data_IF_545995269873
#
_entry.id   IF_545995269873
#
_cell.length_a   1.000
_cell.length_b   1.000
_cell.length_c   1.000
_cell.angle_alpha   90.00
_cell.angle_beta   90.00
_cell.angle_gamma   90.00
#
_symmetry.space_group_name_H-M   'P 1'
#
loop_
_entity.id
_entity.type
_entity.pdbx_description
1 polymer ?
#
# COMPACT_ATOMS: atom_id res chain seq x y z
N UNK A 1 -8.83 7.79 -24.26
CA UNK A 1 -9.32 7.62 -23.06
C UNK A 1 -8.91 6.02 -22.25
N UNK A 2 -8.34 5.06 -22.47
CA UNK A 2 -8.28 4.00 -21.91
C UNK A 2 -6.85 4.16 -20.58
N UNK A 3 -6.06 5.62 -21.51
CA UNK A 3 -4.73 6.07 -20.42
C UNK A 3 -5.32 6.53 -19.66
N UNK A 4 -6.51 7.33 -19.64
CA UNK A 4 -7.23 8.17 -18.34
C UNK A 4 -7.65 7.50 -17.67
N UNK A 5 -7.95 6.28 -17.82
CA UNK A 5 -8.70 5.57 -16.84
C UNK A 5 -7.55 4.93 -15.72
N UNK A 6 -6.39 4.77 -16.47
CA UNK A 6 -5.44 3.71 -15.83
C UNK A 6 -4.30 4.98 -14.76
N UNK A 7 -4.51 6.12 -15.53
CA UNK A 7 -3.38 7.12 -14.52
C UNK A 7 -3.72 7.74 -13.06
N UNK A 8 -5.42 6.92 -12.52
CA UNK A 8 -6.14 6.95 -11.17
C UNK A 8 -5.67 5.99 -10.23
N UNK A 9 -4.76 4.91 -10.89
CA UNK A 9 -4.22 3.78 -10.22
C UNK A 9 -2.38 3.72 -10.59
N UNK A 10 -1.93 4.75 -10.84
CA UNK A 10 -0.37 5.09 -10.64
C UNK A 10 -0.01 5.66 -8.90
N UNK A 11 0.83 5.10 -9.00
CA UNK A 11 1.46 5.39 -7.19
C UNK A 11 3.29 5.16 -7.33
N UNK A 12 3.59 6.04 -6.09
CA UNK A 12 4.74 5.58 -5.40
C UNK A 12 6.00 5.66 -6.59
N UNK A 13 5.62 6.78 -7.13
CA UNK A 13 7.02 7.48 -8.13
C UNK A 13 8.10 7.59 -7.62
N UNK A 14 9.57 6.87 -8.37
CA UNK A 14 10.99 7.12 -8.33
C UNK A 14 11.19 7.68 -9.15
N UNK A 15 12.07 8.88 -8.81
CA UNK A 15 13.18 9.27 -10.03
C UNK A 15 14.40 9.28 -9.73
N UNK A 16 15.45 8.49 -10.79
CA UNK A 16 16.87 8.67 -10.76
C UNK A 16 16.88 8.74 -12.13
N UNK A 17 18.76 9.70 -11.87
CA UNK A 17 19.63 9.54 -12.95
C UNK A 17 20.22 8.84 -13.50
N UNK A 18 20.50 8.55 -14.68
CA UNK A 18 21.65 7.42 -15.54
C UNK A 18 23.02 8.76 -15.37
N UNK A 19 24.30 7.82 -15.69
CA UNK A 19 25.55 8.58 -15.62
C UNK A 19 25.88 9.29 -17.15
N UNK A 20 24.32 9.22 -17.48
CA UNK A 20 24.80 9.81 -19.32
C UNK A 20 23.37 11.18 -18.75
N UNK A 21 22.83 10.99 -17.93
CA UNK A 21 21.88 12.43 -17.41
C UNK A 21 21.20 12.07 -17.61
N UNK A 22 19.94 10.75 -17.99
CA UNK A 22 18.70 10.59 -18.26
C UNK A 22 17.95 10.37 -17.27
N UNK A 23 16.95 10.94 -17.54
CA UNK A 23 15.65 10.92 -16.58
C UNK A 23 15.36 9.68 -16.73
N UNK A 24 15.10 8.64 -15.42
CA UNK A 24 14.34 7.74 -15.27
C UNK A 24 12.73 7.78 -14.00
N UNK A 25 11.94 7.55 -14.31
CA UNK A 25 10.32 7.76 -13.68
C UNK A 25 9.96 6.22 -13.47
N UNK A 26 10.05 5.72 -12.34
CA UNK A 26 9.95 4.17 -12.30
C UNK A 26 8.30 4.47 -11.50
N UNK A 27 7.12 4.03 -11.89
CA UNK A 27 6.11 3.76 -10.93
C UNK A 27 5.21 2.85 -10.76
N UNK A 28 4.68 2.40 -9.66
CA UNK A 28 3.45 1.02 -10.38
C UNK A 28 2.29 1.52 -10.61
N UNK A 29 1.65 0.40 -11.06
CA UNK A 29 0.08 0.64 -11.85
C UNK A 29 -0.33 -0.86 -11.18
N UNK A 30 -1.38 -0.30 -10.56
CA UNK A 30 -2.88 -1.25 -10.17
C UNK A 30 -3.33 -1.57 -12.00
N UNK A 31 -3.23 -2.66 -12.22
CA UNK A 31 -4.18 -3.88 -13.06
C UNK A 31 -5.45 -3.84 -12.88
N UNK A 32 -6.38 -3.07 -13.84
CA UNK A 32 -7.63 -2.72 -13.45
C UNK A 32 -8.46 -4.59 -13.09
N UNK A 33 -9.33 -4.47 -12.41
CA UNK A 33 -10.84 -5.16 -12.82
C UNK A 33 -10.43 -6.63 -12.27
N UNK A 34 -9.26 -6.67 -11.60
CA UNK A 34 -9.26 -8.54 -11.03
C UNK A 34 -9.53 -8.60 -9.43
N UNK A 35 -10.79 -8.49 -8.67
CA UNK A 35 -11.02 -9.27 -7.91
C UNK A 35 -10.84 -10.74 -7.72
N UNK A 36 -9.46 -11.00 -7.27
CA UNK A 36 -9.81 -11.92 -7.14
C UNK A 36 -9.59 -12.91 -5.72
N UNK A 37 -10.80 -13.13 -5.01
CA UNK A 37 -10.91 -13.36 -3.58
C UNK A 37 -9.71 -13.83 -2.73
N UNK A 38 -8.76 -14.22 -3.33
CA UNK A 38 -7.53 -14.87 -3.16
C UNK A 38 -6.02 -14.21 -3.30
N UNK A 39 -6.40 -13.32 -4.33
CA UNK A 39 -4.66 -12.88 -4.82
C UNK A 39 -4.99 -10.89 -4.60
N UNK A 40 -6.31 -10.56 -4.34
CA UNK A 40 -6.05 -8.76 -3.75
C UNK A 40 -5.62 -8.43 -5.29
N UNK A 41 -5.34 -7.01 -4.98
CA UNK A 41 -4.77 -6.29 -5.71
C UNK A 41 -3.70 -6.83 -6.47
N UNK A 42 -3.18 -6.51 -8.40
CA UNK A 42 -1.91 -6.97 -8.83
C UNK A 42 -1.54 -5.36 -9.31
N UNK A 43 -0.21 -5.03 -9.32
CA UNK A 43 0.53 -3.98 -9.12
C UNK A 43 1.57 -4.34 -9.81
N UNK A 44 2.02 -3.94 -10.97
CA UNK A 44 2.85 -3.62 -11.80
C UNK A 44 4.33 -2.27 -11.87
N UNK A 45 5.37 -3.05 -11.93
CA UNK A 45 6.44 -1.83 -12.23
C UNK A 45 6.69 -1.46 -13.33
N UNK A 46 6.36 -0.23 -13.66
CA UNK A 46 6.71 0.21 -14.98
C UNK A 46 7.99 1.18 -14.99
N UNK A 47 8.52 1.31 -15.71
CA UNK A 47 9.56 2.72 -16.11
C UNK A 47 9.23 3.58 -17.71
N UNK A 48 9.95 4.84 -17.16
CA UNK A 48 9.51 5.29 -18.38
C UNK A 48 11.37 6.69 -18.54
N UNK A 49 11.73 6.47 -19.60
CA UNK A 49 13.15 7.71 -19.68
C UNK A 49 13.12 8.53 -20.20
N UNK A 50 13.68 9.79 -20.20
CA UNK A 50 13.74 10.95 -20.67
C UNK A 50 14.98 11.39 -21.11
N UNK A 51 15.25 11.37 -22.28
CA UNK A 51 16.84 11.98 -22.71
C UNK A 51 17.07 12.95 -22.98
N UNK A 52 16.35 13.91 -22.80
CA UNK A 52 16.80 15.55 -23.00
C UNK A 52 15.24 15.65 -24.05
N UNK A 53 15.28 14.81 -24.84
CA UNK A 53 14.34 15.24 -25.76
C UNK A 53 12.80 14.87 -26.48
N UNK A 54 12.45 13.64 -25.47
CA UNK A 54 11.23 13.03 -25.72
C UNK A 54 11.26 11.58 -24.36
N UNK A 55 10.49 11.03 -24.12
CA UNK A 55 9.94 9.99 -22.99
C UNK A 55 10.35 8.58 -23.76
N UNK A 56 10.75 7.96 -23.46
CA UNK A 56 10.62 6.32 -24.20
C UNK A 56 10.12 5.79 -22.92
N UNK A 57 8.81 4.76 -23.50
CA UNK A 57 8.24 3.68 -22.76
C UNK A 57 6.74 4.05 -23.09
N UNK A 58 5.82 3.31 -21.41
CA UNK A 58 6.84 2.56 -20.59
C UNK A 58 6.84 0.82 -21.19
N UNK A 59 8.15 0.84 -20.16
CA UNK A 59 8.69 -0.06 -20.56
C UNK A 59 8.07 -1.21 -18.86
N UNK A 60 7.43 -2.18 -19.10
CA UNK A 60 7.09 -3.11 -18.34
C UNK A 60 8.26 -3.71 -17.74
N UNK A 61 8.27 -3.65 -16.24
CA UNK A 61 9.58 -4.28 -15.09
C UNK A 61 9.09 -5.97 -15.28
N UNK A 62 9.82 -6.98 -16.02
CA UNK A 62 9.23 -8.53 -15.34
C UNK A 62 9.26 -8.32 -14.03
N UNK A 63 8.76 -9.79 -14.08
CA UNK A 63 8.36 -10.35 -12.31
C UNK A 63 8.34 -9.20 -11.52
N UNK A 64 7.76 -7.96 -11.48
CA UNK A 64 7.19 -7.14 -10.89
C UNK A 64 5.94 -7.11 -10.06
N UNK A 65 5.07 -8.48 -10.24
CA UNK A 65 3.50 -8.16 -9.53
C UNK A 65 3.88 -8.39 -8.41
N UNK A 66 3.07 -7.65 -7.79
CA UNK A 66 3.54 -7.52 -6.04
C UNK A 66 2.07 -6.61 -5.30
N UNK A 67 1.88 -6.71 -4.38
CA UNK A 67 1.24 -5.61 -3.77
C UNK A 67 1.96 -4.06 -3.87
N UNK A 68 1.29 -3.12 -3.90
CA UNK A 68 1.59 -1.41 -4.19
C UNK A 68 2.89 -1.25 -3.08
N UNK A 69 3.30 -1.59 -2.04
CA UNK A 69 4.41 -1.50 -0.91
C UNK A 69 5.27 -2.02 -1.76
N UNK A 70 5.73 -3.10 -2.45
CA UNK A 70 6.82 -3.57 -3.19
C UNK A 70 7.96 -2.56 -4.26
N UNK A 71 7.59 -1.33 -3.46
CA UNK A 71 8.35 -0.43 -4.70
C UNK A 71 9.74 -0.49 -4.86
N UNK A 72 9.97 -0.41 -6.69
CA UNK A 72 11.59 -0.87 -6.95
C UNK A 72 12.30 -0.08 -6.50
N UNK A 73 13.74 -0.21 -6.35
CA UNK A 73 14.68 0.06 -5.95
C UNK A 73 15.39 0.29 -7.06
N UNK A 74 15.92 1.50 -7.29
CA UNK A 74 16.82 1.58 -8.35
C UNK A 74 18.20 2.69 -8.50
N UNK A 75 19.55 2.61 -9.44
CA UNK A 75 20.27 2.95 -9.15
C UNK A 75 21.28 2.90 -10.65
N UNK A 76 22.14 4.09 -10.90
CA UNK A 76 22.89 4.36 -12.31
C UNK A 76 24.05 3.41 -12.29
N UNK A 77 24.15 2.87 -13.79
CA UNK A 77 24.95 1.87 -14.10
C UNK A 77 26.17 2.63 -14.46
N UNK A 78 27.11 2.14 -14.56
CA UNK A 78 28.77 2.37 -14.97
C UNK A 78 28.91 3.01 -16.27
N UNK A 79 27.98 1.89 -17.30
CA UNK A 79 28.10 2.24 -18.63
C UNK A 79 26.71 2.83 -18.83
N UNK A 80 25.87 3.50 -18.16
CA UNK A 80 24.40 4.37 -18.57
C UNK A 80 23.49 3.45 -18.28
N UNK A 81 22.31 3.85 -18.69
CA UNK A 81 20.92 3.09 -17.88
C UNK A 81 20.89 2.65 -16.10
N UNK A 82 20.57 2.18 -15.70
CA UNK A 82 19.53 1.71 -14.54
C UNK A 82 19.78 0.52 -13.84
N UNK A 83 19.88 -0.04 -12.82
CA UNK A 83 19.54 -0.93 -12.22
C UNK A 83 18.44 -1.09 -11.84
N UNK A 84 17.64 -1.97 -11.55
CA UNK A 84 16.18 -1.81 -10.68
C UNK A 84 16.40 -3.43 -9.73
N UNK A 85 16.34 -3.11 -8.81
CA UNK A 85 15.87 -4.33 -7.39
C UNK A 85 14.74 -4.08 -7.56
N UNK A 86 13.56 -5.30 -7.25
CA UNK A 86 12.47 -5.58 -7.18
C UNK A 86 12.14 -6.75 -6.58
N UNK A 87 10.75 -6.99 -6.43
CA UNK A 87 9.99 -8.33 -5.83
C UNK A 87 9.07 -8.61 -6.26
N UNK A 88 8.83 -9.65 -6.62
CA UNK A 88 7.53 -10.53 -7.28
C UNK A 88 7.08 -11.72 -6.12
N UNK A 89 5.76 -12.24 -6.05
CA UNK A 89 5.04 -12.40 -5.04
C UNK A 89 4.47 -13.46 -5.92
N UNK A 90 5.13 -13.52 -7.31
CA UNK A 90 3.89 -14.49 -8.34
C UNK A 90 2.64 -14.61 -8.31
N UNK A 91 2.19 -13.22 -7.95
CA UNK A 91 0.31 -13.16 -7.94
C UNK A 91 0.01 -13.46 -9.85
N UNK A 92 0.76 -12.53 -10.34
CA UNK A 92 0.06 -12.58 -11.73
C UNK A 92 -0.07 -13.99 -12.60
N UNK A 93 1.34 -14.77 -11.89
CA UNK A 93 0.40 -16.19 -12.54
C UNK A 93 -0.54 -17.40 -11.72
N UNK A 94 -0.73 -16.30 -10.99
CA UNK A 94 -2.14 -17.45 -10.21
C UNK A 94 -3.99 -16.60 -10.88
N UNK A 95 -3.41 -15.40 -11.95
CA UNK A 95 -4.86 -14.96 -11.81
C UNK A 95 -5.22 -16.30 -13.48
N UNK A 96 -4.46 -16.89 -13.50
CA UNK A 96 -4.83 -18.16 -14.38
C UNK A 96 -5.16 -19.32 -13.95
N UNK A 97 -5.27 -19.64 -12.67
CA UNK A 97 -5.02 -20.54 -12.12
C UNK A 97 -6.76 -20.92 -11.40
N UNK A 98 -7.63 -20.57 -11.10
CA UNK A 98 -8.68 -20.05 -10.21
C UNK A 98 -9.10 -21.65 -10.39
N UNK A 99 -8.37 -22.66 -10.05
CA UNK A 99 -9.15 -23.89 -9.46
C UNK A 99 -9.62 -24.01 -7.83
N UNK A 100 -10.84 -23.84 -7.42
CA UNK A 100 -10.97 -23.67 -6.12
C UNK A 100 -10.12 -24.86 -5.13
N UNK A 101 -9.66 -25.80 -5.82
CA UNK A 101 -8.72 -27.02 -5.77
C UNK A 101 -7.77 -27.06 -5.12
N UNK A 102 -6.96 -25.21 -5.47
CA UNK A 102 -5.47 -24.88 -4.69
C UNK A 102 -5.96 -24.74 -3.29
N UNK A 103 -4.81 -25.30 -2.25
CA UNK A 103 -4.98 -24.85 -0.91
C UNK A 103 -4.75 -23.28 -0.87
N UNK A 104 -5.54 -22.73 -0.07
CA UNK A 104 -5.57 -21.35 0.25
C UNK A 104 -4.64 -21.25 1.58
N UNK A 105 -4.40 -22.16 2.15
CA UNK A 105 -3.16 -22.16 3.50
C UNK A 105 -2.13 -22.80 3.54
N UNK A 106 -0.85 -22.03 3.93
CA UNK A 106 -0.14 -22.30 4.98
C UNK A 106 0.38 -23.84 4.63
N UNK A 107 0.92 -23.79 3.40
CA UNK A 107 1.75 -25.09 3.50
C UNK A 107 3.25 -24.72 3.01
N UNK A 108 4.31 -25.36 2.80
CA UNK A 108 5.44 -25.60 2.43
C UNK A 108 6.02 -24.80 1.30
N UNK A 109 4.82 -24.18 0.26
CA UNK A 109 4.14 -23.53 -0.85
C UNK A 109 3.39 -22.36 -0.98
N UNK A 110 3.32 -21.58 0.34
CA UNK A 110 2.72 -20.06 0.42
C UNK A 110 3.36 -19.81 -1.37
N UNK A 111 2.05 -19.12 -2.09
CA UNK A 111 1.89 -18.88 -2.94
C UNK A 111 2.63 -17.46 -4.06
N UNK A 112 2.83 -16.89 -2.57
CA UNK A 112 3.13 -15.23 -2.35
C UNK A 112 3.74 -15.34 -1.64
N UNK A 113 5.19 -16.29 -1.87
CA UNK A 113 6.48 -15.78 -1.47
C UNK A 113 7.25 -15.02 -1.84
N UNK A 114 7.78 -13.77 -1.54
CA UNK A 114 8.25 -13.04 -2.26
C UNK A 114 9.93 -13.66 -2.44
N UNK A 115 10.08 -13.61 -3.84
CA UNK A 115 11.33 -13.64 -4.63
C UNK A 115 12.07 -11.98 -4.70
N UNK A 116 13.09 -11.94 -4.81
CA UNK A 116 13.88 -10.38 -5.53
C UNK A 116 14.64 -10.82 -6.97
N UNK A 117 14.24 -9.91 -7.58
CA UNK A 117 15.00 -9.63 -9.18
C UNK A 117 15.75 -8.77 -9.17
N UNK A 118 16.76 -8.82 -10.08
CA UNK A 118 17.04 -7.94 -10.33
C UNK A 118 17.43 -7.41 -11.51
N UNK A 119 16.87 -6.76 -12.60
CA UNK A 119 16.60 -6.36 -14.20
C UNK A 119 17.50 -4.50 -14.13
N UNK A 120 18.16 -4.74 -15.69
CA UNK A 120 18.91 -3.55 -16.03
C UNK A 120 18.14 -3.15 -17.05
N UNK A 121 18.34 -2.11 -16.81
CA UNK A 121 17.46 -1.25 -18.09
C UNK A 121 18.27 -0.10 -18.80
N UNK A 122 18.27 -0.28 -19.96
CA UNK A 122 19.40 0.14 -20.88
C UNK A 122 18.46 1.14 -21.89
N UNK A 123 19.16 2.49 -22.58
CA UNK A 123 18.73 3.34 -23.36
C UNK A 123 19.67 3.90 -24.41
N UNK A 124 19.73 3.26 -25.46
CA UNK A 124 20.41 3.85 -26.67
C UNK A 124 20.05 5.63 -26.67
N UNK A 125 21.19 6.08 -27.27
CA UNK A 125 20.95 7.06 -27.57
C UNK A 125 21.47 8.59 -27.06
N UNK A 126 22.16 9.41 -27.85
CA UNK A 126 22.79 10.57 -27.25
C UNK A 126 21.67 11.26 -26.27
N UNK A 127 22.22 11.76 -24.90
CA UNK A 127 21.39 12.80 -24.46
C UNK A 127 21.43 14.39 -24.94
N UNK A 128 20.56 14.97 -25.43
CA UNK A 128 20.02 16.29 -25.48
C UNK A 128 20.16 16.80 -24.22
N UNK A 129 20.56 18.20 -24.69
CA UNK A 129 20.92 19.33 -23.17
C UNK A 129 19.10 19.75 -22.90
N UNK A 130 19.55 19.15 -21.30
CA UNK A 130 18.16 19.42 -21.05
C UNK A 130 18.07 21.13 -20.10
N UNK A 131 17.28 21.42 -20.21
CA UNK A 131 16.46 22.73 -19.41
C UNK A 131 15.39 22.56 -18.72
N UNK A 132 15.95 22.43 -16.93
CA UNK A 132 14.91 22.75 -16.18
C UNK A 132 13.91 24.33 -16.12
N UNK A 133 12.58 24.28 -16.10
CA UNK A 133 12.40 25.26 -16.47
C UNK A 133 11.63 25.08 -14.61
N UNK A 134 11.34 26.50 -13.92
CA UNK A 134 10.28 25.91 -12.57
C UNK A 134 8.60 25.79 -13.05
N UNK A 135 8.59 24.74 -12.67
CA UNK A 135 7.15 24.05 -12.64
C UNK A 135 6.22 25.50 -12.08
N UNK A 136 5.37 26.09 -13.65
CA UNK A 136 4.01 26.81 -13.11
C UNK A 136 3.14 25.50 -12.56
N UNK A 137 3.41 26.29 -11.30
CA UNK A 137 2.01 25.66 -10.42
C UNK A 137 0.88 26.20 -10.66
N UNK A 138 0.04 25.79 -11.43
CA UNK A 138 -1.53 26.29 -11.02
C UNK A 138 -1.66 27.28 -9.89
N UNK A 139 -1.98 28.53 -10.24
CA UNK A 139 -1.87 29.45 -9.01
C UNK A 139 -2.92 28.30 -7.98
N UNK A 140 -2.55 28.41 -6.82
CA UNK A 140 -2.90 27.84 -5.60
C UNK A 140 -3.94 28.55 -5.28
N UNK A 141 -5.19 28.82 -6.29
CA UNK A 141 -6.18 29.09 -6.22
C UNK A 141 -7.04 28.77 -4.55
N UNK A 142 -6.53 29.45 -3.61
CA UNK A 142 -7.10 28.83 -2.19
C UNK A 142 -8.60 29.06 -2.60
N UNK A 143 -9.18 27.95 -2.84
CA UNK A 143 -10.75 27.62 -2.52
C UNK A 143 -11.03 27.66 -1.13
N UNK A 144 -11.45 28.93 -0.74
CA UNK A 144 -11.64 28.92 0.46
C UNK A 144 -12.80 28.14 0.93
N UNK A 145 -12.27 27.24 2.23
CA UNK A 145 -12.95 26.00 2.78
C UNK A 145 -14.29 26.31 2.49
N UNK A 146 -15.29 25.53 1.78
CA UNK A 146 -16.61 25.21 1.86
C UNK A 146 -17.45 25.43 3.42
N UNK A 147 -17.69 26.02 3.53
CA UNK A 147 -18.72 26.57 5.00
C UNK A 147 -18.61 24.69 5.63
N UNK A 148 -19.24 23.76 5.11
CA UNK A 148 -19.20 22.22 5.30
C UNK A 148 -17.99 22.05 5.98
N UNK A 149 -17.03 21.78 5.37
CA UNK A 149 -15.34 22.41 5.58
C UNK A 149 -15.38 22.60 6.61
N UNK A 150 -15.47 23.61 7.14
CA UNK A 150 -14.85 24.22 8.27
C UNK A 150 -15.55 24.01 9.55
N UNK A 151 -17.38 23.82 9.04
CA UNK A 151 -18.55 23.24 10.45
C UNK A 151 -17.66 21.79 11.00
N UNK A 152 -16.95 20.85 9.93
CA UNK A 152 -16.29 19.81 10.30
C UNK A 152 -15.23 19.92 11.04
N UNK A 153 -14.25 20.88 10.66
CA UNK A 153 -13.36 21.03 11.75
C UNK A 153 -13.63 21.48 12.62
N UNK A 154 -14.25 22.59 12.97
CA UNK A 154 -15.00 22.72 14.19
C UNK A 154 -15.61 21.74 15.21
N UNK A 155 -16.42 20.75 14.47
CA UNK A 155 -16.81 19.59 15.41
C UNK A 155 -16.14 19.06 15.61
N UNK A 156 -14.99 18.54 15.32
CA UNK A 156 -13.57 17.23 15.40
C UNK A 156 -12.74 18.16 16.39
N UNK A 157 -12.78 19.44 16.32
CA UNK A 157 -11.75 20.31 17.50
C UNK A 157 -12.72 20.46 18.89
N UNK A 158 -14.11 20.18 18.42
CA UNK A 158 -14.76 20.63 19.76
C UNK A 158 -15.09 19.12 20.19
N UNK A 159 -14.61 17.76 19.70
CA UNK A 159 -14.74 16.56 20.40
C UNK A 159 -13.63 16.30 20.73
N UNK A 160 -12.15 16.89 20.13
CA UNK A 160 -10.62 16.23 20.93
C UNK A 160 -10.71 17.43 22.22
N UNK A 161 -11.91 18.47 21.84
CA UNK A 161 -11.31 19.45 23.45
C UNK A 161 -12.50 18.48 24.42
N UNK A 162 -13.19 17.76 24.49
CA UNK A 162 -14.06 16.83 25.10
C UNK A 162 -12.78 16.82 26.38
N UNK A 163 -13.39 17.00 27.46
CA UNK A 163 -12.55 16.11 28.59
C UNK A 163 -13.55 15.94 29.96
N UNK A 164 -13.27 14.64 30.28
CA UNK A 164 -14.02 14.28 31.45
C UNK A 164 -12.71 14.40 33.04
N UNK A 165 -13.07 14.25 33.79
CA UNK A 165 -12.12 14.08 34.57
C UNK A 165 -13.13 12.74 36.15
N UNK A 166 -12.23 11.54 36.05
CA UNK A 166 -12.57 10.53 36.90
C UNK A 166 -11.42 10.07 37.70
N UNK A 167 -11.83 10.23 39.06
CA UNK A 167 -10.82 9.60 40.39
C UNK A 167 -9.27 10.20 39.71
N UNK A 168 -9.52 11.62 39.76
CA UNK A 168 -8.45 12.70 39.57
C UNK A 168 -7.82 12.73 38.31
N UNK A 169 -8.04 11.95 37.53
CA UNK A 169 -7.33 11.86 36.08
C UNK A 169 -7.93 12.55 34.75
N UNK A 170 -7.64 13.38 34.56
CA UNK A 170 -8.71 13.92 32.85
C UNK A 170 -8.29 13.10 32.09
N UNK A 171 -9.36 13.00 31.26
CA UNK A 171 -9.60 11.97 30.14
C UNK A 171 -9.81 12.57 29.04
N UNK A 172 -9.63 12.63 27.73
CA UNK A 172 -9.48 13.46 26.96
C UNK A 172 -10.42 12.07 25.71
N UNK A 173 -11.66 12.83 24.62
CA UNK A 173 -11.82 11.96 23.94
C UNK A 173 -10.88 11.79 22.93
N UNK A 174 -11.12 10.35 22.43
CA UNK A 174 -10.43 9.70 20.91
C UNK A 174 -11.67 9.14 20.02
N UNK A 175 -11.13 9.44 18.57
CA UNK A 175 -11.47 9.08 17.56
C UNK A 175 -10.87 7.95 16.48
N UNK A 176 -11.06 7.07 16.42
CA UNK A 176 -10.73 5.77 15.69
C UNK A 176 -11.79 4.79 15.36
N UNK A 177 -11.15 4.07 14.48
CA UNK A 177 -11.75 2.55 13.95
C UNK A 177 -10.54 1.43 13.87
N UNK A 178 -11.05 0.63 14.19
CA UNK A 178 -9.63 -0.73 14.36
C UNK A 178 -10.75 -2.06 13.57
N UNK A 179 -11.20 -1.75 12.29
CA UNK A 179 -12.47 -2.48 11.46
C UNK A 179 -12.22 -2.12 10.03
N UNK A 180 -11.19 -1.40 9.30
CA UNK A 180 -10.74 -0.87 7.95
C UNK A 180 -10.23 -2.41 7.45
N UNK A 181 -10.56 -2.26 6.03
CA UNK A 181 -10.04 -3.34 5.53
C UNK A 181 -9.08 -2.43 3.89
N UNK A 182 -8.26 -3.36 3.37
CA UNK A 182 -7.32 -2.29 2.42
C UNK A 182 -7.02 -3.88 1.19
N UNK A 183 -6.40 -3.61 0.40
CA UNK A 183 -5.89 -4.47 -0.82
C UNK A 183 -5.32 -5.58 0.09
N UNK A 184 -4.69 -5.86 0.88
CA UNK A 184 -4.23 -7.40 1.50
C UNK A 184 -5.35 -7.77 1.93
N UNK A 185 -6.94 -7.68 2.37
CA UNK A 185 -7.77 -8.44 2.10
C UNK A 185 -8.62 -8.79 0.90
N UNK A 186 -8.83 -10.21 0.49
CA UNK A 186 -9.63 -10.20 -0.87
C UNK A 186 -10.86 -9.46 -1.05
N UNK A 187 -11.27 -8.72 0.09
CA UNK A 187 -13.09 -8.06 -0.23
C UNK A 187 -12.45 -6.79 0.09
N UNK A 188 -11.16 -6.20 0.81
CA UNK A 188 -11.10 -4.85 0.68
C UNK A 188 -9.63 -4.34 -0.46
N UNK A 189 -10.12 -5.16 -1.93
CA UNK A 189 -9.19 -4.79 -2.90
C UNK A 189 -9.61 -3.41 -3.53
N UNK A 190 -10.68 -2.69 -3.60
CA UNK A 190 -11.06 -1.66 -3.72
C UNK A 190 -10.69 -0.30 -3.12
N UNK A 191 -10.83 -1.11 -2.13
CA UNK A 191 -10.58 -0.08 -0.74
C UNK A 191 -8.49 0.58 -0.52
N UNK A 192 -8.03 -0.04 -1.96
CA UNK A 192 -6.69 0.91 -1.71
C UNK A 192 -5.90 -0.05 -0.73
N UNK A 193 -4.37 0.54 -1.04
CA UNK A 193 -3.07 0.17 -0.20
C UNK A 193 -3.42 0.30 1.23
N UNK A 194 -2.70 0.15 2.20
CA UNK A 194 -2.31 0.58 3.68
C UNK A 194 -2.04 1.68 3.83
N UNK A 195 -1.59 2.60 2.78
CA UNK A 195 -1.22 3.57 3.00
C UNK A 195 -2.06 4.68 2.81
N UNK A 196 -2.86 4.34 2.14
CA UNK A 196 -4.17 5.07 1.53
C UNK A 196 -5.01 5.14 2.53
N UNK A 197 -5.39 4.05 3.49
CA UNK A 197 -5.92 3.84 4.67
C UNK A 197 -5.62 4.92 5.77
N UNK A 198 -3.73 4.37 6.03
CA UNK A 198 -3.31 5.36 7.01
C UNK A 198 -3.51 7.12 6.46
N UNK A 199 -3.42 7.38 5.18
CA UNK A 199 -2.99 8.94 5.32
C UNK A 199 -4.59 9.01 5.02
N UNK A 200 -5.83 8.48 4.62
CA UNK A 200 -7.27 8.91 5.18
C UNK A 200 -7.81 9.36 6.46
N UNK A 201 -7.35 8.16 6.58
CA UNK A 201 -7.40 8.56 8.73
C UNK A 201 -6.72 9.50 9.10
N UNK A 202 -5.38 10.13 8.93
CA UNK A 202 -4.94 11.49 9.08
C UNK A 202 -5.45 12.48 8.43
N UNK A 203 -4.87 12.21 7.04
CA UNK A 203 -5.75 13.77 6.40
C UNK A 203 -7.05 13.99 6.23
N UNK A 204 -7.71 13.55 6.36
CA UNK A 204 -8.95 13.39 5.68
C UNK A 204 -10.03 13.09 7.06
N UNK A 205 -9.97 12.10 7.78
CA UNK A 205 -11.21 11.66 8.74
C UNK A 205 -10.57 12.52 9.96
N UNK A 206 -9.08 12.66 9.94
CA UNK A 206 -8.52 13.46 11.01
C UNK A 206 -8.72 12.43 12.63
N UNK A 207 -8.43 11.33 12.27
CA UNK A 207 -8.95 10.24 13.28
C UNK A 207 -7.51 10.11 13.95
N UNK A 208 -8.12 9.72 15.51
CA UNK A 208 -6.31 9.82 16.60
C UNK A 208 -5.78 8.55 16.25
N UNK A 209 -6.51 7.46 16.16
CA UNK A 209 -5.86 6.05 15.63
C UNK A 209 -6.38 5.20 14.65
N UNK A 210 -5.88 4.46 14.19
CA UNK A 210 -6.86 3.77 12.96
C UNK A 210 -5.83 2.16 13.50
N UNK A 211 -7.24 0.94 13.22
CA UNK A 211 -6.16 -0.24 12.97
C UNK A 211 -6.32 -0.80 11.69
N UNK A 212 -6.17 -1.88 11.34
CA UNK A 212 -6.33 -2.67 9.93
C UNK A 212 -7.16 -4.04 10.81
N UNK A 213 -7.95 -3.94 9.58
CA UNK A 213 -9.24 -4.93 9.94
C UNK A 213 -8.42 -5.78 8.45
N UNK A 214 -7.38 -5.90 8.13
CA UNK A 214 -7.68 -7.26 7.40
C UNK A 214 -7.33 -7.74 7.69
N UNK A 215 -8.17 -9.66 6.77
CA UNK A 215 -8.15 -10.46 7.44
C UNK A 215 -6.96 -11.41 7.53
N UNK A 216 -6.59 -12.18 8.60
CA UNK A 216 -5.46 -12.76 8.27
C UNK A 216 -5.08 -13.99 7.44
N UNK A 217 -6.18 -14.47 6.72
CA UNK A 217 -6.57 -15.24 5.65
C UNK A 217 -6.47 -16.57 5.62
N UNK A 218 -6.11 -16.83 7.08
CA UNK A 218 -5.55 -17.92 7.22
C UNK A 218 -4.32 -18.90 6.51
N UNK A 219 -3.39 -17.65 6.06
CA UNK A 219 -2.70 -18.26 5.29
C UNK A 219 -1.33 -18.52 5.69
N UNK A 220 -1.03 -17.86 7.28
CA UNK A 220 0.28 -17.32 8.16
C UNK A 220 1.13 -16.80 7.11
N UNK A 221 0.10 -15.70 6.64
CA UNK A 221 1.11 -14.59 5.23
C UNK A 221 2.06 -13.81 6.52
N UNK A 222 2.90 -14.15 6.88
CA UNK A 222 3.87 -13.68 8.20
C UNK A 222 3.98 -12.05 7.15
N UNK A 223 4.39 -12.38 5.52
CA UNK A 223 5.11 -10.86 5.58
C UNK A 223 3.71 -10.11 4.82
N UNK A 224 2.55 -10.05 4.35
CA UNK A 224 1.75 -9.03 4.69
C UNK A 224 1.06 -8.56 6.18
N UNK A 225 1.06 -9.27 7.22
CA UNK A 225 1.14 -8.83 8.39
C UNK A 225 2.65 -8.58 9.20
N UNK A 226 3.70 -8.98 8.76
CA UNK A 226 5.19 -7.96 8.57
C UNK A 226 5.02 -6.27 7.98
N UNK A 227 4.19 -6.64 6.65
CA UNK A 227 4.15 -4.93 6.46
C UNK A 227 3.29 -4.23 6.77
N UNK A 228 1.64 -4.62 7.60
CA UNK A 228 0.80 -4.11 8.26
C UNK A 228 1.54 -3.64 9.53
N UNK A 229 2.46 -4.40 10.29
CA UNK A 229 3.17 -3.90 11.24
C UNK A 229 4.15 -3.04 10.87
N UNK A 230 5.31 -3.12 9.88
CA UNK A 230 5.65 -1.92 9.47
C UNK A 230 5.07 -0.44 9.10
N UNK A 231 4.35 -0.52 8.09
CA UNK A 231 3.60 0.41 7.98
C UNK A 231 2.88 1.36 9.13
N UNK A 232 1.49 0.80 10.33
CA UNK A 232 1.37 1.03 11.35
C UNK A 232 2.86 2.11 12.36
N UNK A 233 3.77 1.07 11.70
CA UNK A 233 5.20 2.26 12.82
C UNK A 233 5.14 3.38 11.99
N UNK A 234 5.38 3.36 10.02
CA UNK A 234 5.71 4.22 10.08
C UNK A 234 4.48 5.19 10.03
N UNK A 235 2.94 5.04 10.02
CA UNK A 235 2.58 6.35 9.94
C UNK A 235 1.94 6.72 11.72
N UNK A 236 2.36 6.27 12.53
CA UNK A 236 2.59 6.69 13.98
C UNK A 236 3.23 7.74 13.59
N UNK A 237 2.49 9.33 14.85
CA UNK A 237 2.41 10.28 15.41
C UNK A 237 2.29 10.32 16.53
N UNK A 238 3.68 10.74 17.24
CA UNK A 238 3.40 10.58 18.83
C UNK A 238 2.13 11.65 19.40
N UNK A 239 1.31 11.33 20.12
CA UNK A 239 0.68 12.47 20.72
C UNK A 239 -0.55 12.31 19.72
N UNK A 240 -0.28 12.55 18.48
CA UNK A 240 -1.53 13.02 17.30
C UNK A 240 -2.12 11.82 16.66
N UNK A 241 -1.44 10.65 16.48
CA UNK A 241 -1.78 9.20 15.93
C UNK A 241 -1.24 8.05 16.10
N UNK A 242 -2.12 7.47 17.02
CA UNK A 242 -1.55 5.88 17.72
C UNK A 242 -2.14 4.76 16.95
N UNK A 243 -1.76 4.65 15.81
CA UNK A 243 -2.38 3.13 15.14
C UNK A 243 -1.84 1.98 16.12
N UNK A 244 -2.91 1.09 16.27
CA UNK A 244 -2.43 -0.16 17.19
C UNK A 244 -2.11 -1.24 15.94
N UNK A 245 -1.36 -2.30 16.35
CA UNK A 245 -1.07 -3.13 15.85
C UNK A 245 -2.55 -3.95 16.09
N UNK A 246 -3.30 -4.19 14.42
CA UNK A 246 -4.35 -5.22 14.49
C UNK A 246 -4.54 -6.22 13.24
N UNK A 247 -5.29 -7.23 13.37
CA UNK A 247 -5.69 -7.48 12.33
C UNK A 247 -7.27 -8.45 12.70
N UNK A 248 -7.98 -8.99 11.36
CA UNK A 248 -9.23 -9.50 11.44
C UNK A 248 -9.06 -10.84 11.91
N UNK A 249 -9.02 -11.54 12.46
CA UNK A 249 -9.33 -13.08 13.04
C UNK A 249 -10.47 -13.67 11.96
N UNK A 250 -10.11 -14.25 10.74
CA UNK A 250 -11.03 -14.34 10.20
C UNK A 250 -11.76 -16.05 10.31
N UNK A 251 -12.43 -17.07 11.39
CA UNK A 251 -12.95 -17.69 11.23
C UNK A 251 -14.30 -18.10 11.04
N UNK A 252 -14.53 -19.17 10.58
CA UNK A 252 -16.21 -19.99 10.20
C UNK A 252 -16.64 -19.71 11.55
N UNK A 253 -18.18 -19.45 11.26
CA UNK A 253 -19.12 -19.83 12.30
C UNK A 253 -19.02 -21.57 13.07
N UNK A 254 -19.08 -21.29 14.35
CA UNK A 254 -19.78 -20.22 15.69
C UNK A 254 -18.77 -18.99 15.68
N UNK A 255 -17.69 -19.38 15.94
CA UNK A 255 -16.49 -18.60 16.17
C UNK A 255 -16.43 -17.30 15.58
N UNK A 256 -16.98 -16.96 14.71
CA UNK A 256 -16.33 -15.55 13.70
C UNK A 256 -15.33 -14.57 13.39
N UNK A 257 -15.60 -14.02 12.68
CA UNK A 257 -14.50 -12.79 13.06
C UNK A 257 -14.42 -12.05 13.96
N UNK A 258 -13.11 -11.66 14.27
CA UNK A 258 -12.71 -10.96 15.18
C UNK A 258 -11.47 -10.09 15.21
N UNK A 259 -11.66 -8.80 15.60
CA UNK A 259 -10.48 -7.95 15.61
C UNK A 259 -9.50 -8.21 16.80
N UNK A 260 -8.36 -8.63 16.36
CA UNK A 260 -7.42 -8.83 17.39
C UNK A 260 -6.11 -7.77 17.54
N UNK A 261 -5.80 -7.03 18.63
CA UNK A 261 -4.94 -6.01 18.75
C UNK A 261 -3.93 -6.27 19.66
N UNK A 262 -2.89 -5.78 18.88
CA UNK A 262 -1.27 -6.14 20.25
C UNK A 262 -0.66 -4.65 20.23
N UNK A 263 0.03 -4.86 21.17
CA UNK A 263 0.43 -2.88 21.98
C UNK A 263 1.72 -3.43 21.43
N UNK A 264 2.59 -3.93 21.04
CA UNK A 264 3.68 -4.12 20.75
C UNK A 264 3.79 -4.55 19.07
N UNK A 265 4.83 -4.39 18.54
CA UNK A 265 5.04 -4.80 16.84
C UNK A 265 6.02 -6.06 16.99
N UNK A 266 6.44 -6.96 16.82
CA UNK A 266 6.68 -8.49 16.17
C UNK A 266 5.95 -9.60 16.97
N UNK A 267 4.81 -9.29 17.35
CA UNK A 267 3.90 -10.37 17.73
C UNK A 267 3.21 -11.30 16.77
N UNK A 268 3.68 -12.22 16.53
CA UNK A 268 2.55 -13.20 15.09
C UNK A 268 1.14 -13.02 15.40
N UNK A 269 0.90 -13.25 14.33
CA UNK A 269 -0.49 -13.69 14.51
C UNK A 269 -1.08 -14.73 14.97
N UNK A 270 -2.33 -15.04 15.57
CA UNK A 270 -2.85 -16.56 15.95
C UNK A 270 -2.78 -17.64 15.49
N UNK A 271 -2.22 -18.36 15.93
CA UNK A 271 -2.53 -19.44 14.58
C UNK A 271 -3.38 -20.21 14.87
N UNK A 272 -3.84 -20.52 13.36
CA UNK A 272 -5.24 -21.11 13.28
C UNK A 272 -5.10 -22.83 13.48
N UNK A 273 -6.03 -23.58 14.05
CA UNK A 273 -6.27 -24.60 14.45
C UNK A 273 -6.46 -25.04 13.09
N UNK A 274 -5.36 -26.67 13.01
CA UNK A 274 -6.02 -27.33 11.89
C UNK A 274 -7.58 -27.55 11.32
N UNK A 275 -8.13 -27.37 10.72
CA UNK A 275 -9.85 -27.59 9.94
C UNK A 275 -9.62 -29.05 10.39
N UNK A 276 -10.16 -29.56 11.72
CA UNK A 276 -10.60 -30.38 11.79
C UNK A 276 -11.50 -31.44 10.86
N UNK A 277 -11.55 -32.33 10.12
CA UNK A 277 -12.28 -32.78 9.45
C UNK A 277 -13.72 -33.34 9.87
N UNK A 278 -14.38 -32.49 9.72
CA UNK A 278 -15.91 -33.33 9.39
C UNK A 278 -16.57 -33.83 9.34
N UNK A 279 -15.58 -35.41 9.26
CA UNK A 279 -16.51 -36.26 8.94
C UNK A 279 -18.21 -36.37 9.22
#
# INVERSE_FOLDING_TARGET
AELQRNLAYNNLARITCDRAGRIWLLCRSRQNDFRFPLVGSLWLSWAVVYDGGSWTGPILIPNSDNLMYNTPGAAPLPAGGIVVAHSSDHRQDRFGLLDESVPTVGGANDPFDNDVFVTWLESAGAVGGMTLEPAQHPPQGGTEPVAATLAERADVDRCRGQTITVNGRTLRLIRGEYHRHTEISGDGGNDGPLEDMWRYALDVAQMDWLGSGDHDNGAGREYTWWLTQKTTDAFRIAGRFEPPFTYERSVAYPEGHRNVMFAQRGVRTLPRLPKLDRK
#
